data_IF_313687090569
#
_entry.id   IF_313687090569
#
_cell.length_a   1.000
_cell.length_b   1.000
_cell.length_c   1.000
_cell.angle_alpha   90.00
_cell.angle_beta   90.00
_cell.angle_gamma   90.00
#
_symmetry.space_group_name_H-M   'P 1'
#
loop_
_entity.id
_entity.type
_entity.pdbx_description
1 polymer ?
#
# COMPACT_ATOMS: atom_id res chain seq x y z
N UNK A 1 -0.27 9.73 -5.95
CA UNK A 1 -1.05 9.37 -4.69
C UNK A 1 -0.12 10.22 -3.18
N UNK A 2 -0.09 11.39 -3.39
CA UNK A 2 1.83 11.83 -3.36
C UNK A 2 1.02 13.25 -2.32
N UNK A 3 1.23 12.85 -1.05
CA UNK A 3 2.15 13.47 0.09
C UNK A 3 0.96 14.75 0.50
N UNK A 4 -0.24 14.81 0.91
CA UNK A 4 -0.60 15.89 2.09
C UNK A 4 -1.75 15.12 2.16
N UNK A 5 -1.89 14.44 3.39
CA UNK A 5 -2.75 14.39 4.40
C UNK A 5 -3.17 15.07 5.05
N UNK A 6 -3.89 15.82 4.81
CA UNK A 6 -4.31 17.36 5.75
C UNK A 6 -4.63 16.84 6.89
N UNK A 7 -4.30 17.99 7.91
CA UNK A 7 -4.59 17.57 9.61
C UNK A 7 -5.72 16.49 9.55
N UNK A 8 -7.23 17.15 9.18
CA UNK A 8 -8.46 16.78 8.80
C UNK A 8 -8.03 15.02 8.32
N UNK A 9 -7.56 14.93 7.19
CA UNK A 9 -7.39 13.83 6.43
C UNK A 9 -6.72 12.67 7.56
N UNK A 10 -5.13 12.92 8.45
CA UNK A 10 -4.88 12.40 9.51
C UNK A 10 -5.26 12.24 10.08
N UNK A 11 -6.38 12.56 10.75
CA UNK A 11 -7.29 12.67 12.03
C UNK A 11 -8.63 11.52 11.66
N UNK A 12 -9.30 11.49 10.42
CA UNK A 12 -10.02 10.72 9.70
C UNK A 12 -9.51 9.14 9.73
N UNK A 13 -8.20 9.32 9.28
CA UNK A 13 -7.55 8.20 9.43
C UNK A 13 -7.21 7.43 10.56
N UNK A 14 -7.04 8.23 11.44
CA UNK A 14 -6.76 7.08 13.07
C UNK A 14 -8.11 6.89 13.50
N UNK A 15 -8.84 7.86 13.43
CA UNK A 15 -10.11 7.48 13.90
C UNK A 15 -10.61 6.19 13.47
N UNK A 16 -11.00 5.95 12.06
CA UNK A 16 -11.34 4.68 11.06
C UNK A 16 -10.74 3.61 11.49
N UNK A 17 -9.16 3.80 11.38
CA UNK A 17 -8.32 2.46 11.08
C UNK A 17 -7.83 2.02 13.04
N UNK A 18 -8.17 3.33 14.19
CA UNK A 18 -8.42 2.83 14.90
C UNK A 18 -9.46 1.58 15.89
N UNK A 19 -10.30 2.29 15.35
CA UNK A 19 -11.89 1.80 15.54
C UNK A 19 -11.89 0.46 15.13
N UNK A 20 -11.59 0.28 13.69
CA UNK A 20 -11.53 -1.37 13.23
C UNK A 20 -10.44 -2.10 13.75
N UNK A 21 -9.48 -1.57 14.19
CA UNK A 21 -8.46 -2.17 14.71
C UNK A 21 -8.76 -2.80 16.63
N UNK A 22 -9.72 -1.94 16.80
CA UNK A 22 -10.24 -2.28 18.25
C UNK A 22 -11.45 -3.04 18.21
N UNK A 23 -12.55 -2.82 17.22
CA UNK A 23 -13.48 -3.72 16.44
C UNK A 23 -13.66 -5.00 16.38
N UNK A 24 -11.88 -5.52 15.99
CA UNK A 24 -11.60 -7.07 15.44
C UNK A 24 -12.25 -6.72 13.44
N UNK A 25 -12.53 -5.56 13.20
CA UNK A 25 -13.09 -5.35 11.65
C UNK A 25 -11.90 -5.58 10.61
N UNK A 26 -12.30 -6.89 9.74
CA UNK A 26 -11.34 -7.03 8.69
C UNK A 26 -10.95 -5.81 8.03
N UNK A 27 -9.60 -5.38 7.67
CA UNK A 27 -8.81 -4.30 6.82
C UNK A 27 -7.74 -4.83 5.65
N UNK A 28 -8.23 -4.05 4.66
CA UNK A 28 -6.40 -4.12 3.57
C UNK A 28 -6.05 -2.71 3.39
N UNK A 29 -5.10 -2.79 3.50
CA UNK A 29 -3.98 -1.42 3.65
C UNK A 29 -3.09 -1.52 2.30
N UNK A 30 -3.13 -0.72 1.41
CA UNK A 30 -1.86 -1.20 0.81
C UNK A 30 -1.15 0.17 0.45
N UNK A 31 0.44 0.34 0.86
CA UNK A 31 1.42 0.95 0.46
C UNK A 31 2.66 0.78 -0.60
N UNK A 32 2.76 2.07 -1.14
CA UNK A 32 4.28 1.80 -1.53
C UNK A 32 5.37 2.53 -1.01
N UNK A 33 4.99 2.86 0.52
CA UNK A 33 5.76 3.11 1.43
C UNK A 33 6.85 2.35 2.12
N UNK A 34 7.76 2.31 2.73
CA UNK A 34 8.56 1.20 3.65
C UNK A 34 8.05 1.62 5.17
N UNK A 35 7.75 0.67 5.59
CA UNK A 35 7.51 0.36 7.10
C UNK A 35 8.04 1.51 8.27
N UNK A 36 9.38 1.86 7.76
CA UNK A 36 9.94 2.67 8.41
C UNK A 36 9.44 4.20 8.17
N UNK A 37 8.58 4.54 7.13
CA UNK A 37 8.33 5.45 6.72
C UNK A 37 6.56 6.03 7.25
N UNK A 38 5.79 4.75 7.25
CA UNK A 38 4.36 4.59 8.23
C UNK A 38 4.66 5.55 9.69
N UNK A 39 3.82 6.14 9.80
CA UNK A 39 3.31 6.74 11.01
C UNK A 39 3.65 5.82 11.97
N UNK A 40 4.21 6.12 13.36
CA UNK A 40 4.62 5.24 13.90
C UNK A 40 3.51 5.04 14.47
N UNK A 41 2.65 5.19 14.91
CA UNK A 41 0.96 4.71 15.83
C UNK A 41 0.30 4.33 14.83
N UNK A 42 0.66 3.72 13.41
CA UNK A 42 -0.29 2.92 12.35
C UNK A 42 1.08 1.39 12.13
N UNK A 43 1.83 2.16 12.15
CA UNK A 43 3.19 1.14 12.08
C UNK A 43 2.94 -0.26 13.37
N UNK A 44 2.81 0.46 14.67
CA UNK A 44 2.86 -0.45 15.72
C UNK A 44 1.17 -1.34 15.76
N UNK A 45 0.25 -0.89 15.13
CA UNK A 45 -0.73 -1.82 14.87
C UNK A 45 -0.95 -2.92 13.68
N UNK A 46 0.03 -2.30 12.27
CA UNK A 46 0.29 -3.08 11.23
C UNK A 46 0.94 -4.25 11.67
N UNK A 47 2.33 -4.17 12.52
CA UNK A 47 2.97 -5.09 12.85
C UNK A 47 2.77 -5.66 14.14
N UNK A 48 1.52 -5.59 14.65
CA UNK A 48 0.70 -6.55 15.64
C UNK A 48 0.50 -8.47 14.96
N UNK A 49 1.54 -8.78 15.19
CA UNK A 49 1.36 -10.40 15.06
C UNK A 49 0.16 -10.80 15.59
N UNK A 50 -0.74 -10.74 16.34
CA UNK A 50 -1.96 -11.34 16.59
C UNK A 50 -3.20 -11.23 15.93
N UNK A 51 -2.92 -9.58 15.22
CA UNK A 51 -4.17 -8.74 14.37
C UNK A 51 -4.07 -9.03 12.88
N UNK A 52 -2.74 -8.62 12.98
CA UNK A 52 -2.53 -8.22 11.32
C UNK A 52 -1.80 -9.37 10.28
N UNK A 53 -1.44 -9.45 9.14
CA UNK A 53 -0.43 -9.95 8.48
C UNK A 53 -0.23 -8.94 7.87
N UNK A 54 1.30 -8.76 7.17
CA UNK A 54 2.49 -8.11 6.54
C UNK A 54 2.85 -8.96 5.36
N UNK A 55 2.80 -8.04 4.55
CA UNK A 55 2.39 -9.03 2.92
C UNK A 55 3.31 -7.84 2.02
N UNK A 56 5.06 -8.46 2.03
CA UNK A 56 5.42 -7.74 1.01
C UNK A 56 5.61 -8.05 -0.70
N UNK A 57 5.10 -7.44 -1.35
CA UNK A 57 5.17 -7.64 -2.63
C UNK A 57 6.23 -7.27 -3.25
N UNK A 58 7.07 -8.17 -3.51
CA UNK A 58 8.34 -8.44 -4.21
C UNK A 58 8.44 -8.49 -5.58
N UNK A 59 6.91 -8.80 -6.58
CA UNK A 59 6.90 -8.99 -8.09
C UNK A 59 6.61 -7.54 -8.67
N UNK A 60 7.61 -7.89 -9.88
CA UNK A 60 7.59 -6.68 -10.99
C UNK A 60 6.35 -6.40 -10.68
N UNK A 61 6.14 -4.94 -11.41
CA UNK A 61 5.26 -3.95 -11.98
C UNK A 61 3.99 -4.54 -12.75
N UNK A 62 3.16 -4.80 -12.72
CA UNK A 62 1.80 -5.36 -13.32
C UNK A 62 2.47 -5.35 -15.06
N UNK A 63 2.22 -3.70 -15.02
CA UNK A 63 2.73 -3.18 -16.73
C UNK A 63 3.58 -3.71 -17.25
N UNK A 64 4.53 -3.81 -16.70
CA UNK A 64 6.11 -3.64 -17.22
C UNK A 64 6.40 -2.90 -16.93
N UNK A 65 7.95 -2.87 -17.03
CA UNK A 65 8.44 -1.01 -17.21
C UNK A 65 8.20 -1.07 -18.78
N UNK A 66 8.38 0.22 -18.94
CA UNK A 66 8.20 0.79 -20.35
C UNK A 66 9.26 0.15 -21.28
N UNK A 67 10.40 0.02 -21.31
CA UNK A 67 11.50 -0.75 -21.91
C UNK A 67 10.42 -2.27 -22.29
N UNK A 68 10.12 -2.88 -21.53
CA UNK A 68 9.48 -4.21 -21.81
C UNK A 68 8.16 -4.03 -22.54
N UNK A 69 7.31 -2.75 -22.67
CA UNK A 69 6.43 -2.50 -23.35
C UNK A 69 7.04 -1.59 -24.65
N UNK A 70 7.42 -1.40 -25.25
CA UNK A 70 8.39 -0.66 -26.34
C UNK A 70 8.54 -2.03 -26.65
N UNK A 71 9.37 -2.84 -25.96
CA UNK A 71 9.89 -4.55 -26.62
C UNK A 71 8.61 -5.20 -27.41
N UNK A 72 7.52 -5.50 -26.65
CA UNK A 72 6.50 -6.29 -27.04
C UNK A 72 5.77 -5.30 -28.11
N UNK A 73 5.66 -4.19 -28.21
CA UNK A 73 5.27 -3.19 -29.29
C UNK A 73 5.92 -3.60 -30.04
N UNK A 74 7.15 -3.34 -30.50
CA UNK A 74 8.26 -3.90 -31.60
C UNK A 74 7.93 -5.44 -32.38
N UNK A 75 8.08 -6.41 -31.41
CA UNK A 75 7.43 -7.57 -31.68
C UNK A 75 6.13 -7.55 -32.27
N UNK A 76 5.48 -6.87 -31.96
CA UNK A 76 3.89 -7.56 -33.02
C UNK A 76 4.11 -7.51 -34.07
N UNK A 77 3.36 -8.40 -34.76
CA UNK A 77 3.53 -8.52 -36.52
C UNK A 77 2.62 -7.75 -36.74
N UNK A 78 3.34 -6.84 -37.84
CA UNK A 78 2.47 -5.62 -38.79
C UNK A 78 1.31 -7.24 -39.25
N UNK A 79 -0.06 -7.07 -39.01
CA UNK A 79 -0.69 -7.76 -39.45
C UNK A 79 -1.34 -6.79 -40.79
#
# INVERSE_FOLDING_TARGET
GTESATPWAREKLFQLLNFRYTALMPTVITTTSEPKQIDPWLRTRMMDLNRCQYLAITAPGYRGSRSQQEQRARKAPRR
#
